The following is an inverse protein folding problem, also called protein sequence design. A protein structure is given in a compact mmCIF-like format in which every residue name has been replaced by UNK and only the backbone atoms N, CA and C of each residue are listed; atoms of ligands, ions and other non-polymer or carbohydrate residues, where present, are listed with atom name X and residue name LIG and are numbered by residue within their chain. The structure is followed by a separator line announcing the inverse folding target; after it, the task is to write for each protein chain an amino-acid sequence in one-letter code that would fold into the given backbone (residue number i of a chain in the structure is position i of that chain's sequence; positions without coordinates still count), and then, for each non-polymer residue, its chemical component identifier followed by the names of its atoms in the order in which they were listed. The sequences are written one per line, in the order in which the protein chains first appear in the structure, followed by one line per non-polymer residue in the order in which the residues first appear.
data_IF_770916007136
#
_entry.id   IF_770916007136
#
_cell.length_a   1.000
_cell.length_b   1.000
_cell.length_c   1.000
_cell.angle_alpha   90.00
_cell.angle_beta   90.00
_cell.angle_gamma   90.00
#
_symmetry.space_group_name_H-M   'P 1'
#
loop_
_entity.id
_entity.type
_entity.pdbx_description
1 polymer ?
#
# COMPACT_ATOMS: atom_id res chain seq x y z
N UNK A 1 -17.47 -16.31 -27.52
CA UNK A 1 -17.70 -14.83 -28.17
C UNK A 1 -17.48 -14.01 -27.83
N UNK A 2 -16.72 -13.69 -28.71
CA UNK A 2 -17.46 -12.56 -30.37
C UNK A 2 -17.78 -11.29 -29.41
N UNK A 3 -17.68 -10.38 -29.96
CA UNK A 3 -17.16 -9.07 -30.63
C UNK A 3 -17.25 -8.18 -30.38
N UNK A 4 -16.19 -6.85 -30.76
CA UNK A 4 -15.11 -6.90 -31.92
C UNK A 4 -14.24 -5.10 -31.30
N UNK A 5 -13.55 -4.69 -32.14
CA UNK A 5 -13.26 -3.61 -33.06
C UNK A 5 -13.57 -2.51 -32.36
N UNK A 6 -12.80 -1.18 -32.54
CA UNK A 6 -11.49 -0.87 -33.04
C UNK A 6 -10.82 0.18 -32.54
N UNK A 7 -9.52 0.74 -33.14
CA UNK A 7 -9.15 1.76 -32.52
C UNK A 7 -8.42 2.65 -33.57
N UNK A 8 -7.94 3.89 -33.80
CA UNK A 8 -7.21 5.13 -34.13
C UNK A 8 -7.83 6.09 -33.49
N UNK A 9 -7.01 7.36 -33.56
CA UNK A 9 -6.05 8.46 -34.70
C UNK A 9 -5.35 9.27 -33.68
N UNK A 10 -4.21 9.81 -33.84
CA UNK A 10 -2.85 10.58 -34.00
C UNK A 10 -2.58 10.12 -35.37
N UNK A 11 -1.39 11.72 -35.87
CA UNK A 11 -1.00 12.80 -35.33
C UNK A 11 -0.91 14.05 -36.33
N UNK A 12 -1.33 15.24 -35.91
CA UNK A 12 -0.32 16.23 -35.98
C UNK A 12 -0.79 16.88 -37.46
N UNK A 13 -1.23 18.47 -37.44
CA UNK A 13 -0.42 19.54 -38.17
C UNK A 13 -0.39 21.37 -37.98
N UNK A 14 0.53 21.59 -38.33
CA UNK A 14 0.44 22.96 -38.03
C UNK A 14 -0.91 24.24 -38.25
N UNK A 15 -1.20 24.76 -37.65
CA UNK A 15 -0.82 26.25 -38.05
C UNK A 15 -0.75 27.28 -36.69
N UNK A 16 -0.22 28.58 -36.69
CA UNK A 16 0.12 29.69 -35.96
C UNK A 16 -0.69 30.70 -36.66
N UNK A 17 -2.03 31.11 -35.97
CA UNK A 17 -2.78 32.30 -36.31
C UNK A 17 -2.10 33.46 -34.91
N UNK A 18 -0.76 34.10 -35.55
CA UNK A 18 -0.41 35.14 -34.63
C UNK A 18 -1.30 36.63 -35.34
N UNK A 19 -2.35 37.13 -34.69
CA UNK A 19 -2.97 38.23 -35.02
C UNK A 19 -2.37 39.08 -34.17
N UNK A 20 -1.01 39.52 -34.24
CA UNK A 20 -0.08 40.97 -34.00
C UNK A 20 -0.25 41.91 -35.00
N UNK A 21 -0.71 43.14 -34.62
CA UNK A 21 -0.73 44.29 -35.40
C UNK A 21 0.11 45.40 -34.71
N UNK A 22 1.99 45.35 -34.98
CA UNK A 22 2.58 46.22 -34.75
C UNK A 22 2.38 47.91 -35.01
N UNK A 23 2.58 48.81 -34.77
CA UNK A 23 3.60 49.59 -34.47
C UNK A 23 4.75 49.59 -35.10
N UNK A 24 5.48 50.60 -35.99
CA UNK A 24 5.44 52.33 -35.62
C UNK A 24 5.07 52.94 -37.05
N UNK A 25 6.16 53.56 -36.83
CA UNK A 25 6.14 54.92 -37.26
C UNK A 25 6.48 55.69 -38.67
N UNK A 26 6.36 56.99 -38.65
CA UNK A 26 7.63 58.24 -39.38
C UNK A 26 6.76 59.42 -40.17
N UNK A 27 7.40 60.59 -39.98
CA UNK A 27 7.32 61.31 -40.52
C UNK A 27 6.67 61.61 -41.94
N UNK A 28 6.22 62.64 -42.53
CA UNK A 28 6.95 63.14 -43.27
C UNK A 28 5.97 64.91 -44.00
N UNK A 29 6.12 65.61 -43.74
CA UNK A 29 5.23 67.00 -44.88
C UNK A 29 5.97 66.97 -45.93
N UNK A 30 5.57 66.74 -46.89
CA UNK A 30 4.70 68.50 -47.44
C UNK A 30 3.74 68.00 -48.31
N UNK A 31 3.09 69.32 -49.00
CA UNK A 31 3.00 69.88 -50.12
C UNK A 31 0.94 70.23 -50.33
N UNK A 32 1.07 71.73 -50.50
CA UNK A 32 -0.07 72.03 -51.49
C UNK A 32 -0.17 71.32 -52.52
N UNK A 33 -1.10 71.58 -53.39
CA UNK A 33 -2.23 72.92 -53.51
C UNK A 33 -3.68 72.12 -54.13
N UNK A 34 -4.68 72.89 -54.48
CA UNK A 34 -4.09 74.40 -54.93
C UNK A 34 -5.74 75.27 -54.73
N UNK A 35 -6.01 76.70 -54.93
CA UNK A 35 -6.81 77.25 -55.21
C UNK A 35 -8.53 76.98 -55.61
N UNK A 36 -9.32 76.99 -54.88
CA UNK A 36 -10.60 77.98 -55.15
C UNK A 36 -10.94 79.26 -54.64
N UNK A 37 -11.84 79.84 -55.54
CA UNK A 37 -11.70 81.71 -55.59
C UNK A 37 -12.35 82.46 -54.32
N UNK A 38 -12.40 83.75 -54.05
CA UNK A 38 -12.48 84.42 -53.18
C UNK A 38 -13.94 85.28 -54.12
N UNK A 39 -14.62 85.76 -53.34
CA UNK A 39 -16.00 86.09 -54.73
C UNK A 39 -16.40 87.48 -54.70
N UNK A 40 -15.59 88.33 -53.99
CA UNK A 40 -15.88 89.47 -53.79
C UNK A 40 -14.17 90.68 -54.11
N UNK A 41 -13.55 90.34 -54.98
CA UNK A 41 -12.54 90.97 -55.79
C UNK A 41 -12.80 91.33 -57.45
N UNK A 42 -14.09 91.94 -57.28
CA UNK A 42 -14.05 92.32 -58.90
C UNK A 42 -14.74 93.63 -58.89
N UNK A 43 -14.42 94.89 -58.26
CA UNK A 43 -14.85 96.21 -58.76
C UNK A 43 -14.13 97.30 -58.23
N UNK A 44 -13.03 97.34 -58.50
CA UNK A 44 -11.69 98.04 -58.70
C UNK A 44 -11.59 99.32 -59.88
N UNK A 45 -11.32 100.19 -60.49
CA UNK A 45 -11.20 101.45 -61.39
C UNK A 45 -12.59 101.36 -62.23
N UNK A 46 -12.84 102.88 -61.84
CA UNK A 46 -13.19 104.04 -62.27
C UNK A 46 -12.77 105.28 -61.60
N UNK A 47 -11.59 105.62 -61.72
CA UNK A 47 -11.19 106.99 -61.98
C UNK A 47 -11.36 108.34 -60.66
N UNK A 48 -9.92 108.67 -61.16
CA UNK A 48 -9.97 110.14 -60.03
C UNK A 48 -9.66 111.01 -60.62
N UNK A 49 -10.49 112.07 -60.78
CA UNK A 49 -10.52 113.07 -61.71
C UNK A 49 -11.54 114.15 -61.29
N UNK A 50 -11.59 114.61 -60.11
CA UNK A 50 -12.08 116.61 -60.69
C UNK A 50 -11.63 117.17 -59.00
N UNK A 51 -10.36 118.13 -59.22
CA UNK A 51 -10.48 118.80 -58.31
C UNK A 51 -10.48 120.48 -58.82
N UNK A 52 -11.18 120.88 -58.04
CA UNK A 52 -11.19 122.38 -58.24
C UNK A 52 -12.77 123.05 -59.66
N UNK A 53 -14.11 123.32 -59.15
CA UNK A 53 -14.59 124.80 -59.00
C UNK A 53 -15.61 124.38 -58.25
N UNK A 54 -15.15 125.87 -57.11
CA UNK A 54 -15.06 127.17 -56.93
C UNK A 54 -17.03 127.65 -57.18
N UNK A 55 -17.20 127.93 -55.68
CA UNK A 55 -18.25 128.76 -55.11
C UNK A 55 -20.09 128.35 -55.30
N UNK A 56 -20.34 129.06 -53.85
CA UNK A 56 -21.93 129.50 -53.75
C UNK A 56 -22.84 128.63 -54.24
N UNK A 57 -23.65 128.34 -52.72
CA UNK A 57 -24.90 128.88 -51.86
C UNK A 57 -25.30 128.44 -50.46
N UNK A 58 -25.10 129.51 -49.80
CA UNK A 58 -26.08 130.08 -49.38
C UNK A 58 -27.03 128.67 -48.37
N UNK A 59 -26.71 128.74 -47.30
CA UNK A 59 -27.85 129.14 -45.82
C UNK A 59 -29.47 128.39 -46.19
N UNK A 60 -29.06 126.83 -46.02
CA UNK A 60 -30.86 126.63 -45.56
C UNK A 60 -30.61 126.12 -43.97
N UNK A 61 -32.16 126.16 -42.96
CA UNK A 61 -31.79 125.68 -42.04
C UNK A 61 -31.98 124.49 -41.68
N UNK A 62 -32.11 123.57 -42.77
CA UNK A 62 -32.14 121.91 -42.92
C UNK A 62 -30.95 121.06 -42.69
N UNK A 63 -29.88 121.92 -42.65
CA UNK A 63 -28.53 121.23 -42.88
C UNK A 63 -28.05 120.99 -41.76
N UNK A 64 -28.55 121.89 -40.46
CA UNK A 64 -27.67 121.45 -39.17
C UNK A 64 -28.49 120.31 -38.32
N UNK A 65 -30.13 119.97 -38.53
CA UNK A 65 -30.48 118.98 -38.08
C UNK A 65 -30.00 117.85 -38.72
N UNK A 66 -29.66 117.65 -40.25
CA UNK A 66 -29.51 116.54 -40.29
C UNK A 66 -28.02 116.46 -39.94
N UNK A 67 -27.27 117.08 -39.68
CA UNK A 67 -25.61 117.17 -38.75
C UNK A 67 -25.85 115.59 -37.72
N UNK A 68 -26.29 116.77 -36.89
CA UNK A 68 -27.12 115.81 -35.56
C UNK A 68 -27.49 114.96 -35.20
N UNK A 69 -28.47 114.47 -36.61
CA UNK A 69 -29.09 113.08 -36.78
C UNK A 69 -28.16 112.18 -37.07
N UNK A 70 -26.83 112.63 -38.22
CA UNK A 70 -25.53 111.89 -38.43
C UNK A 70 -24.79 111.82 -37.12
N UNK A 71 -24.82 112.53 -36.24
CA UNK A 71 -23.82 112.51 -35.14
C UNK A 71 -24.14 111.45 -34.25
N UNK A 72 -26.09 111.51 -34.21
CA UNK A 72 -26.79 110.69 -33.23
C UNK A 72 -26.69 109.35 -33.74
N UNK A 73 -26.85 108.92 -35.29
CA UNK A 73 -26.42 107.73 -35.98
C UNK A 73 -25.10 107.35 -35.72
N UNK A 74 -24.10 108.41 -35.91
CA UNK A 74 -22.81 107.82 -35.83
C UNK A 74 -22.75 107.18 -34.24
N UNK A 75 -23.26 107.68 -33.09
CA UNK A 75 -23.10 107.00 -31.25
C UNK A 75 -23.80 105.99 -31.53
N UNK A 76 -25.05 105.93 -32.16
CA UNK A 76 -25.78 104.50 -32.05
C UNK A 76 -24.94 103.34 -33.03
N UNK A 77 -24.27 104.04 -34.06
CA UNK A 77 -23.55 102.91 -34.84
C UNK A 77 -22.19 102.46 -33.77
N UNK A 78 -21.64 103.28 -33.28
CA UNK A 78 -20.56 103.03 -32.10
C UNK A 78 -20.87 102.22 -31.17
N UNK A 79 -21.85 103.20 -30.17
CA UNK A 79 -22.59 101.93 -29.45
C UNK A 79 -23.18 100.56 -29.55
N UNK A 80 -23.63 100.26 -30.79
CA UNK A 80 -23.99 99.24 -31.51
C UNK A 80 -22.80 98.06 -31.76
N UNK A 81 -21.80 99.12 -32.45
CA UNK A 81 -19.91 98.08 -31.87
C UNK A 81 -19.58 97.83 -30.67
N UNK A 82 -19.58 98.75 -29.53
CA UNK A 82 -19.44 98.14 -28.78
C UNK A 82 -19.95 97.11 -27.73
N UNK A 83 -21.29 96.73 -28.02
CA UNK A 83 -22.09 96.04 -28.26
C UNK A 83 -22.37 94.84 -28.61
N UNK A 84 -21.75 94.99 -30.10
CA UNK A 84 -21.50 93.72 -30.45
C UNK A 84 -20.01 92.91 -29.95
N UNK A 85 -18.86 94.18 -29.63
CA UNK A 85 -17.73 93.62 -29.10
C UNK A 85 -17.78 93.17 -28.33
N UNK A 86 -18.71 93.18 -27.17
CA UNK A 86 -19.46 92.32 -25.43
C UNK A 86 -19.44 91.12 -26.06
N UNK A 87 -20.64 91.05 -27.25
CA UNK A 87 -21.13 90.15 -27.09
C UNK A 87 -20.28 88.64 -28.00
N UNK A 88 -19.56 89.58 -28.89
CA UNK A 88 -17.94 88.28 -29.31
C UNK A 88 -17.43 88.15 -28.33
N UNK A 89 -17.13 88.93 -27.42
CA UNK A 89 -16.30 88.63 -26.06
C UNK A 89 -16.92 87.56 -25.00
N UNK A 90 -18.11 88.14 -24.81
CA UNK A 90 -19.27 86.81 -24.58
C UNK A 90 -19.62 85.07 -24.85
N UNK A 91 -19.40 85.43 -26.00
CA UNK A 91 -19.59 84.04 -26.77
C UNK A 91 -17.86 83.17 -27.02
N UNK A 92 -16.70 84.35 -27.41
CA UNK A 92 -15.77 83.62 -26.88
C UNK A 92 -14.94 83.28 -25.94
N UNK A 93 -15.98 83.68 -24.70
CA UNK A 93 -15.20 82.86 -23.50
C UNK A 93 -16.80 81.51 -23.44
N UNK A 94 -17.91 82.05 -23.54
CA UNK A 94 -18.68 80.61 -24.16
C UNK A 94 -18.49 79.77 -24.23
N UNK A 95 -17.14 79.76 -25.66
CA UNK A 95 -16.86 78.80 -26.55
C UNK A 95 -15.64 77.93 -26.00
N UNK A 96 -14.55 78.71 -25.12
CA UNK A 96 -13.80 78.30 -24.25
C UNK A 96 -14.21 77.57 -23.69
N UNK A 97 -15.26 77.90 -22.36
CA UNK A 97 -15.98 77.62 -21.44
C UNK A 97 -16.93 75.80 -22.09
N UNK A 98 -17.33 75.75 -22.96
CA UNK A 98 -17.32 75.21 -23.16
C UNK A 98 -16.60 73.64 -24.25
N UNK A 99 -15.48 74.56 -24.48
CA UNK A 99 -14.76 73.13 -25.16
C UNK A 99 -13.70 72.38 -23.63
N UNK A 100 -13.35 73.69 -22.50
CA UNK A 100 -13.02 73.03 -21.36
C UNK A 100 -13.98 71.42 -20.81
N UNK A 101 -15.16 72.37 -20.77
CA UNK A 101 -16.43 71.20 -20.33
C UNK A 101 -15.97 69.91 -20.89
N UNK A 102 -16.32 69.94 -22.75
CA UNK A 102 -15.87 69.12 -23.29
C UNK A 102 -14.92 68.53 -22.93
N UNK A 103 -14.00 68.76 -23.00
CA UNK A 103 -12.61 67.95 -22.74
C UNK A 103 -12.81 67.23 -21.79
N UNK A 104 -13.38 67.86 -20.45
CA UNK A 104 -13.81 67.07 -18.99
C UNK A 104 -14.52 66.38 -19.33
N UNK A 105 -15.36 66.21 -19.92
CA UNK A 105 -16.51 65.06 -20.35
C UNK A 105 -15.73 64.03 -20.73
N UNK A 106 -14.71 64.38 -22.29
CA UNK A 106 -13.89 63.05 -22.48
C UNK A 106 -13.03 62.59 -21.82
N UNK A 107 -12.63 63.52 -20.72
CA UNK A 107 -11.62 63.00 -19.86
C UNK A 107 -12.56 61.46 -18.65
N UNK A 108 -13.30 61.99 -18.57
CA UNK A 108 -14.20 61.27 -17.66
C UNK A 108 -15.18 60.32 -17.73
N UNK A 109 -15.29 60.82 -19.28
CA UNK A 109 -15.81 58.96 -19.89
C UNK A 109 -14.71 58.32 -20.26
N UNK A 110 -13.63 58.87 -20.78
CA UNK A 110 -12.50 57.51 -21.07
C UNK A 110 -12.30 56.85 -19.49
N UNK A 111 -11.79 57.71 -18.37
CA UNK A 111 -11.87 56.97 -17.25
C UNK A 111 -12.78 55.87 -16.57
N UNK A 112 -14.04 56.61 -16.45
CA UNK A 112 -14.98 55.06 -16.57
C UNK A 112 -15.15 54.66 -17.50
N UNK A 113 -14.82 54.68 -18.83
CA UNK A 113 -14.41 53.34 -19.87
C UNK A 113 -13.22 52.48 -19.14
N UNK A 114 -12.05 53.00 -18.69
CA UNK A 114 -10.61 52.20 -17.98
C UNK A 114 -11.66 51.34 -16.98
N UNK A 115 -12.03 52.27 -16.30
CA UNK A 115 -12.54 51.36 -14.39
C UNK A 115 -13.64 50.18 -15.07
N UNK A 116 -14.56 50.35 -15.84
CA UNK A 116 -15.31 49.44 -16.14
C UNK A 116 -14.46 48.26 -17.16
N UNK A 117 -13.70 48.56 -17.91
CA UNK A 117 -12.38 47.53 -18.20
C UNK A 117 -11.94 46.72 -17.45
N UNK A 118 -11.04 47.54 -16.50
CA UNK A 118 -10.74 46.59 -15.17
C UNK A 118 -11.81 45.95 -13.94
N UNK A 119 -13.14 46.61 -13.83
CA UNK A 119 -13.92 45.67 -13.02
C UNK A 119 -14.40 44.40 -13.81
N UNK A 120 -14.13 44.68 -15.38
CA UNK A 120 -14.73 42.95 -15.97
C UNK A 120 -14.12 42.64 -16.11
N UNK A 121 -12.42 42.97 -15.94
CA UNK A 121 -10.97 41.70 -15.82
C UNK A 121 -10.87 41.37 -14.63
N UNK A 122 -11.10 41.95 -13.63
CA UNK A 122 -11.28 41.68 -11.99
C UNK A 122 -12.27 40.63 -12.25
N UNK A 123 -13.52 40.70 -12.31
CA UNK A 123 -14.56 39.41 -12.56
C UNK A 123 -13.95 38.02 -13.32
N UNK A 124 -13.30 38.22 -14.20
CA UNK A 124 -13.27 37.24 -14.95
C UNK A 124 -11.98 36.90 -14.60
N UNK A 125 -11.35 36.76 -13.71
CA UNK A 125 -10.02 36.61 -13.09
C UNK A 125 -10.55 36.06 -11.69
N UNK A 126 -11.37 36.47 -11.36
CA UNK A 126 -12.14 35.66 -10.35
C UNK A 126 -13.09 34.62 -10.34
N UNK A 127 -13.75 34.62 -11.67
CA UNK A 127 -14.39 33.34 -12.13
C UNK A 127 -13.43 32.48 -12.55
N UNK A 128 -12.60 32.73 -13.40
CA UNK A 128 -11.39 31.59 -13.47
C UNK A 128 -10.75 31.15 -12.35
N UNK A 129 -10.73 31.76 -11.45
CA UNK A 129 -9.67 31.21 -9.74
C UNK A 129 -11.05 30.27 -9.20
N UNK A 130 -12.37 30.83 -9.32
CA UNK A 130 -13.31 30.11 -8.22
C UNK A 130 -13.34 28.59 -9.25
N UNK A 131 -13.32 28.72 -10.83
CA UNK A 131 -13.92 27.40 -11.51
C UNK A 131 -12.34 26.46 -11.17
N UNK A 132 -11.16 27.14 -11.56
CA UNK A 132 -10.14 26.33 -11.27
C UNK A 132 -10.19 25.46 -9.29
N UNK A 133 -10.33 26.44 -8.64
CA UNK A 133 -10.34 26.00 -7.01
C UNK A 133 -11.64 24.86 -7.44
N UNK A 134 -12.85 25.40 -7.59
CA UNK A 134 -14.16 23.92 -7.74
C UNK A 134 -13.49 23.02 -8.86
N UNK A 135 -12.73 22.63 -9.63
CA UNK A 135 -11.92 21.75 -10.36
C UNK A 135 -10.82 21.12 -9.74
N UNK A 136 -10.53 21.58 -8.39
CA UNK A 136 -9.08 21.14 -8.19
C UNK A 136 -9.81 20.08 -6.95
N UNK A 137 -10.94 20.97 -5.86
CA UNK A 137 -11.69 20.37 -5.48
C UNK A 137 -12.32 18.74 -5.20
N UNK A 138 -13.38 18.87 -6.98
CA UNK A 138 -14.23 18.05 -7.72
C UNK A 138 -12.66 16.95 -7.94
N UNK A 139 -11.45 17.29 -8.26
CA UNK A 139 -10.23 16.23 -8.67
C UNK A 139 -9.96 15.50 -7.06
N UNK A 140 -9.62 16.20 -6.02
CA UNK A 140 -9.14 16.08 -4.96
C UNK A 140 -10.39 14.70 -3.96
N UNK A 141 -11.66 15.67 -4.27
CA UNK A 141 -12.56 14.81 -3.47
C UNK A 141 -12.85 13.27 -4.63
N UNK A 142 -12.82 13.15 -5.95
CA UNK A 142 -12.50 11.84 -6.32
C UNK A 142 -11.59 10.93 -6.48
N UNK A 143 -10.33 12.22 -6.79
CA UNK A 143 -9.05 10.59 -5.94
C UNK A 143 -9.21 10.28 -4.28
N UNK A 144 -9.83 10.97 -3.32
CA UNK A 144 -9.99 10.75 -2.19
C UNK A 144 -11.02 9.21 -2.34
N UNK A 145 -12.16 9.59 -2.97
CA UNK A 145 -13.07 8.66 -3.42
C UNK A 145 -12.25 7.27 -3.71
N UNK A 146 -11.64 7.39 -5.01
CA UNK A 146 -11.24 6.23 -5.30
C UNK A 146 -9.86 5.69 -4.36
N UNK A 147 -8.97 6.20 -3.53
CA UNK A 147 -8.56 5.82 -2.71
C UNK A 147 -9.34 4.87 -1.53
N UNK A 148 -10.85 5.81 -0.69
CA UNK A 148 -11.48 5.26 -0.19
C UNK A 148 -11.84 3.92 -0.53
N UNK A 149 -12.74 3.58 -1.62
CA UNK A 149 -12.40 2.69 -2.66
C UNK A 149 -12.14 1.50 -2.67
N UNK A 150 -10.78 1.86 -2.93
CA UNK A 150 -9.55 0.58 -3.12
C UNK A 150 -8.89 0.36 -1.77
N UNK A 151 -9.17 0.50 -0.41
CA UNK A 151 -8.93 0.78 0.94
C UNK A 151 -10.26 -0.68 0.89
N UNK A 152 -11.51 -0.17 0.94
CA UNK A 152 -12.15 -1.34 1.24
C UNK A 152 -12.56 -2.26 0.19
N UNK A 153 -12.24 -2.65 -1.09
CA UNK A 153 -11.99 -3.45 -1.50
C UNK A 153 -10.44 -4.50 -1.58
N UNK A 154 -9.55 -3.87 -0.57
CA UNK A 154 -8.37 -4.30 -0.44
C UNK A 154 -8.88 -5.31 1.28
N UNK A 155 -9.33 -4.46 1.93
CA UNK A 155 -9.77 -5.44 3.49
C UNK A 155 -11.22 -5.73 3.04
N UNK A 156 -11.73 -6.19 1.91
CA UNK A 156 -12.75 -6.80 1.64
C UNK A 156 -11.94 -7.93 0.87
N UNK A 157 -10.69 -7.97 0.47
CA UNK A 157 -10.12 -9.00 -0.26
C UNK A 157 -9.21 -9.98 1.16
N UNK A 158 -8.66 -9.15 2.27
CA UNK A 158 -8.11 -9.55 3.15
C UNK A 158 -8.77 -10.20 3.69
N UNK A 159 -10.04 -9.88 4.47
CA UNK A 159 -11.33 -10.74 5.30
C UNK A 159 -11.66 -11.64 4.36
N UNK A 160 -11.97 -11.67 3.27
CA UNK A 160 -12.13 -13.02 2.24
C UNK A 160 -11.12 -14.11 2.84
N UNK A 161 -10.19 -13.94 2.59
CA UNK A 161 -8.59 -14.70 2.51
C UNK A 161 -8.73 -15.41 3.90
N UNK A 162 -8.66 -14.50 5.03
CA UNK A 162 -8.64 -14.50 6.32
C UNK A 162 -9.89 -15.60 7.08
N UNK A 163 -10.63 -15.45 6.07
CA UNK A 163 -11.82 -16.20 6.31
C UNK A 163 -11.61 -17.74 5.70
N UNK A 164 -11.19 -17.46 4.54
CA UNK A 164 -10.81 -18.74 4.23
C UNK A 164 -10.20 -19.80 5.01
N UNK A 165 -8.98 -19.29 5.50
CA UNK A 165 -7.64 -19.84 5.77
C UNK A 165 -8.50 -20.61 7.14
N UNK A 166 -9.15 -19.23 8.24
CA UNK A 166 -9.92 -20.01 9.55
C UNK A 166 -10.57 -21.17 8.99
N UNK A 167 -11.59 -21.16 7.95
CA UNK A 167 -12.48 -22.39 7.81
C UNK A 167 -11.43 -23.62 7.26
N UNK A 168 -9.92 -23.24 6.63
CA UNK A 168 -9.05 -24.67 6.31
C UNK A 168 -8.60 -25.17 7.62
N UNK A 169 -8.26 -24.12 8.28
CA UNK A 169 -7.63 -24.68 9.92
C UNK A 169 -8.63 -25.35 10.57
N UNK A 170 -9.51 -24.74 11.06
CA UNK A 170 -10.91 -25.48 11.35
C UNK A 170 -10.80 -26.79 11.03
N UNK A 171 -11.37 -26.93 9.54
CA UNK A 171 -11.58 -28.42 8.97
C UNK A 171 -10.70 -29.45 9.39
N UNK A 172 -8.86 -28.90 9.30
CA UNK A 172 -8.02 -29.66 9.96
C UNK A 172 -7.90 -29.78 11.58
N UNK A 173 -8.22 -28.78 12.10
CA UNK A 173 -8.57 -29.34 13.52
C UNK A 173 -9.77 -30.37 13.54
N UNK A 174 -10.91 -30.01 12.74
CA UNK A 174 -11.65 -31.33 12.55
C UNK A 174 -11.55 -32.47 12.69
N UNK A 175 -10.57 -33.04 11.94
CA UNK A 175 -9.88 -33.94 11.45
C UNK A 175 -8.93 -34.49 12.14
N UNK A 176 -7.81 -33.57 12.53
CA UNK A 176 -7.19 -34.49 13.49
C UNK A 176 -7.90 -34.48 14.97
N UNK A 177 -8.97 -33.95 15.23
CA UNK A 177 -9.99 -34.33 16.28
C UNK A 177 -10.55 -35.70 16.45
N UNK A 178 -11.16 -35.86 15.46
CA UNK A 178 -12.00 -37.46 14.73
C UNK A 178 -10.32 -38.51 15.13
N UNK A 179 -9.68 -38.41 14.07
CA UNK A 179 -8.36 -39.01 14.18
C UNK A 179 -7.76 -39.01 15.93
N UNK A 180 -7.86 -38.21 16.95
CA UNK A 180 -7.53 -38.75 18.12
C UNK A 180 -8.71 -39.32 18.87
N UNK A 181 -9.59 -39.24 18.47
CA UNK A 181 -10.60 -39.44 18.84
C UNK A 181 -10.92 -41.36 18.49
N UNK A 182 -10.65 -41.84 17.34
CA UNK A 182 -10.68 -43.03 16.47
C UNK A 182 -9.22 -43.41 17.21
N UNK A 183 -8.30 -42.89 17.62
CA UNK A 183 -7.00 -44.09 17.86
C UNK A 183 -7.16 -44.26 19.20
N UNK A 184 -7.34 -43.28 20.46
CA UNK A 184 -8.13 -42.91 21.42
C UNK A 184 -9.03 -44.48 21.85
N UNK A 185 -9.87 -44.56 21.29
CA UNK A 185 -10.61 -45.97 20.88
C UNK A 185 -10.07 -47.29 20.33
N UNK A 186 -8.94 -47.19 19.53
CA UNK A 186 -8.38 -48.33 19.47
C UNK A 186 -7.54 -48.37 20.24
N UNK A 187 -7.18 -47.66 21.27
CA UNK A 187 -5.92 -47.97 21.96
C UNK A 187 -7.22 -48.35 23.33
N UNK A 188 -7.91 -48.44 23.77
CA UNK A 188 -9.15 -48.65 24.90
C UNK A 188 -9.25 -50.22 24.54
N UNK A 189 -9.59 -50.47 23.00
CA UNK A 189 -10.03 -51.56 22.63
C UNK A 189 -8.39 -52.52 22.69
N UNK A 190 -7.70 -52.04 22.79
CA UNK A 190 -6.04 -53.03 22.58
C UNK A 190 -5.56 -52.93 24.51
N UNK A 191 -5.98 -51.82 24.88
CA UNK A 191 -5.92 -52.42 26.39
C UNK A 191 -7.08 -53.30 26.90
N UNK A 192 -7.93 -52.86 26.42
CA UNK A 192 -8.99 -54.85 27.11
C UNK A 192 -8.52 -56.06 26.32
N UNK A 193 -7.92 -56.02 25.46
CA UNK A 193 -7.83 -57.29 25.16
C UNK A 193 -6.55 -57.67 25.87
N UNK A 194 -5.46 -56.34 26.17
CA UNK A 194 -4.33 -57.21 26.99
C UNK A 194 -4.51 -57.58 28.30
N UNK A 195 -5.83 -56.98 28.87
CA UNK A 195 -6.05 -57.03 30.31
C UNK A 195 -6.83 -58.37 30.42
N UNK A 196 -7.62 -59.00 29.07
CA UNK A 196 -8.14 -60.25 28.98
C UNK A 196 -6.86 -61.35 28.80
N UNK A 197 -6.20 -60.92 28.20
CA UNK A 197 -4.94 -61.74 27.98
C UNK A 197 -4.27 -62.29 29.13
N UNK A 198 -3.84 -61.44 29.96
CA UNK A 198 -3.39 -61.03 31.30
C UNK A 198 -3.69 -61.67 32.03
N UNK A 199 -5.03 -61.93 32.25
CA UNK A 199 -6.43 -62.67 32.83
C UNK A 199 -6.23 -64.14 32.43
N UNK A 200 -6.44 -64.23 31.46
CA UNK A 200 -6.06 -65.67 31.00
C UNK A 200 -4.97 -66.51 30.73
N UNK A 201 -3.50 -65.92 30.86
CA UNK A 201 -2.18 -66.23 30.96
C UNK A 201 -2.00 -66.68 33.51
N UNK A 202 -2.78 -66.10 33.08
CA UNK A 202 -3.02 -66.14 34.53
C UNK A 202 -3.97 -67.63 35.44
N UNK A 203 -4.55 -67.59 34.66
CA UNK A 203 -5.61 -69.04 34.70
C UNK A 203 -4.80 -69.79 34.27
N UNK A 204 -3.92 -69.78 33.58
CA UNK A 204 -3.40 -71.33 32.73
C UNK A 204 -1.77 -71.50 33.88
N UNK A 205 -1.32 -70.57 34.17
CA UNK A 205 -0.01 -70.39 35.44
C UNK A 205 -0.78 -71.03 36.54
N UNK A 206 -2.19 -71.04 37.07
CA UNK A 206 -2.50 -71.60 37.93
C UNK A 206 -2.62 -72.93 37.94
N UNK A 207 -3.93 -73.43 36.84
CA UNK A 207 -3.69 -74.52 36.26
C UNK A 207 -2.04 -75.37 36.27
N UNK A 208 -1.04 -74.91 35.70
CA UNK A 208 0.14 -75.30 35.57
C UNK A 208 0.63 -75.41 36.85
N UNK A 209 0.39 -74.61 37.57
CA UNK A 209 0.64 -75.11 39.46
C UNK A 209 -0.08 -76.01 39.89
N UNK A 210 -0.86 -76.06 39.83
CA UNK A 210 -1.94 -77.50 40.38
C UNK A 210 -1.52 -78.66 39.79
N UNK A 211 -1.03 -78.69 37.90
CA UNK A 211 -0.35 -79.88 37.47
C UNK A 211 0.96 -79.85 37.99
N UNK A 212 1.80 -78.92 38.23
CA UNK A 212 2.92 -79.46 38.81
C UNK A 212 3.07 -79.84 40.41
N UNK A 213 1.71 -79.68 41.45
CA UNK A 213 1.57 -80.14 42.17
C UNK A 213 1.20 -81.82 42.25
N UNK A 214 -0.09 -82.01 41.66
CA UNK A 214 -0.42 -83.10 41.28
C UNK A 214 0.70 -84.10 40.53
N UNK A 215 1.86 -83.37 39.98
CA UNK A 215 2.91 -84.49 39.79
C UNK A 215 3.74 -84.76 40.57
N UNK A 216 3.82 -83.65 41.24
CA UNK A 216 5.16 -83.76 42.71
C UNK A 216 3.81 -85.24 43.75
N UNK A 217 2.77 -84.71 43.62
CA UNK A 217 1.73 -85.77 44.40
C UNK A 217 2.12 -86.95 44.18
N UNK A 218 2.07 -87.44 43.21
CA UNK A 218 2.12 -88.50 41.99
C UNK A 218 3.66 -89.13 42.14
N UNK A 219 5.08 -88.16 42.11
CA UNK A 219 6.45 -88.75 42.35
C UNK A 219 6.42 -89.31 43.48
N UNK A 220 6.00 -88.41 44.12
CA UNK A 220 5.92 -88.90 45.91
C UNK A 220 5.53 -89.94 45.97
N UNK A 221 4.44 -90.19 45.82
CA UNK A 221 3.34 -91.81 45.92
C UNK A 221 4.14 -93.21 45.18
N UNK A 222 4.77 -92.79 44.00
CA UNK A 222 5.80 -93.63 43.17
C UNK A 222 6.45 -93.88 43.87
N UNK A 223 7.56 -92.64 44.62
CA UNK A 223 8.86 -92.93 45.30
C UNK A 223 8.39 -93.55 46.79
N UNK A 224 7.05 -93.58 47.24
CA UNK A 224 6.80 -94.54 48.39
C UNK A 224 6.41 -96.00 48.15
N UNK A 225 5.85 -96.23 46.61
CA UNK A 225 5.47 -97.10 46.25
C UNK A 225 6.52 -98.44 45.93
N UNK A 226 7.26 -97.45 44.91
CA UNK A 226 8.50 -98.36 45.00
C UNK A 226 9.49 -98.16 45.74
N UNK A 227 9.54 -99.28 47.02
CA UNK A 227 10.33 -99.58 48.07
C UNK A 227 11.59 -100.05 47.17
N UNK A 228 12.89 -98.52 47.70
CA UNK A 228 13.78 -98.85 47.32
C UNK A 228 14.67 -99.93 46.99
N UNK A 229 14.58 -100.67 48.29
CA UNK A 229 15.89 -101.72 48.39
C UNK A 229 14.73 -103.15 48.34
N UNK A 230 13.81 -103.28 48.19
CA UNK A 230 13.11 -104.21 47.48
C UNK A 230 13.37 -104.70 45.79
N UNK A 231 13.12 -103.21 45.48
CA UNK A 231 13.66 -103.06 44.00
C UNK A 231 15.19 -102.96 43.54
N UNK A 232 16.22 -102.72 44.53
CA UNK A 232 17.80 -102.43 44.17
C UNK A 232 17.89 -104.22 44.28
N UNK A 233 17.27 -104.56 45.72
CA UNK A 233 17.83 -106.15 45.78
C UNK A 233 17.68 -106.94 44.77
N UNK A 234 16.24 -107.07 43.84
CA UNK A 234 15.94 -107.73 42.73
C UNK A 234 16.31 -107.28 41.52
N UNK A 235 16.98 -105.70 41.06
CA UNK A 235 18.04 -105.46 40.49
C UNK A 235 19.28 -105.68 40.31
N UNK A 236 19.92 -105.88 41.81
CA UNK A 236 21.50 -106.32 41.84
C UNK A 236 21.36 -108.02 41.90
N UNK A 237 20.44 -108.87 42.03
CA UNK A 237 19.98 -110.13 41.95
C UNK A 237 19.95 -110.72 40.12
N UNK A 238 18.95 -109.82 39.67
CA UNK A 238 18.98 -109.81 38.01
C UNK A 238 20.17 -109.17 37.46
N UNK A 239 21.06 -108.21 38.18
CA UNK A 239 22.19 -108.25 37.49
C UNK A 239 23.17 -109.24 37.60
N UNK A 240 23.37 -109.73 38.52
CA UNK A 240 24.43 -111.16 39.00
C UNK A 240 23.96 -111.96 38.06
N UNK A 241 22.50 -112.47 38.17
CA UNK A 241 21.78 -113.12 37.13
C UNK A 241 22.29 -113.26 35.74
N UNK A 242 21.89 -111.68 34.76
CA UNK A 242 22.60 -111.53 33.65
C UNK A 242 24.33 -111.54 33.68
N UNK A 243 24.98 -111.16 34.68
CA UNK A 243 26.57 -111.25 34.71
C UNK A 243 27.01 -112.99 34.45
N UNK A 244 26.05 -114.17 35.58
CA UNK A 244 26.21 -115.58 35.26
C UNK A 244 25.89 -115.18 33.73
N UNK A 245 24.61 -115.29 33.51
CA UNK A 245 24.36 -115.73 32.14
C UNK A 245 25.20 -114.70 31.04
N UNK A 246 25.74 -113.66 30.94
CA UNK A 246 26.55 -113.50 30.53
C UNK A 246 28.24 -114.40 29.91
N UNK A 247 28.57 -114.74 31.11
CA UNK A 247 29.70 -115.55 31.47
C UNK A 247 29.12 -116.90 30.76
N UNK A 248 28.11 -116.99 31.12
CA UNK A 248 27.09 -118.77 30.52
C UNK A 248 27.09 -118.55 28.70
N UNK A 249 27.23 -117.19 28.38
CA UNK A 249 26.80 -116.96 26.77
C UNK A 249 28.44 -116.80 26.33
N UNK A 250 29.11 -116.36 27.00
CA UNK A 250 30.59 -116.58 26.41
C UNK A 250 31.12 -117.62 26.25
N UNK A 251 30.81 -118.61 26.88
CA UNK A 251 31.26 -119.78 27.63
C UNK A 251 30.53 -120.82 26.54
N UNK A 252 29.31 -120.36 26.03
CA UNK A 252 28.42 -120.73 25.02
C UNK A 252 28.93 -120.36 23.64
N UNK A 253 29.88 -119.53 23.58
CA UNK A 253 30.10 -118.34 22.21
C UNK A 253 32.04 -119.12 22.09
N UNK A 254 32.40 -119.45 23.26
CA UNK A 254 33.61 -120.28 23.36
C UNK A 254 33.48 -121.70 22.51
N UNK A 255 32.56 -122.34 23.21
CA UNK A 255 32.14 -123.79 22.39
C UNK A 255 31.39 -123.55 20.74
N UNK A 256 30.51 -122.80 20.67
CA UNK A 256 30.12 -122.30 19.39
C UNK A 256 31.62 -122.14 18.85
N UNK A 257 32.05 -120.85 19.18
CA UNK A 257 33.87 -120.47 18.41
C UNK A 257 34.25 -122.05 17.84
N UNK A 258 34.77 -122.94 18.92
CA UNK A 258 35.14 -123.86 18.84
C UNK A 258 34.37 -125.15 17.51
N UNK A 259 33.18 -124.81 18.07
CA UNK A 259 32.23 -125.51 16.47
C UNK A 259 32.27 -124.84 15.52
N UNK A 260 32.31 -123.85 15.37
CA UNK A 260 32.31 -123.48 14.31
C UNK A 260 33.98 -122.88 13.75
N UNK A 261 35.00 -123.08 14.42
CA UNK A 261 36.33 -123.61 13.95
C UNK A 261 36.16 -124.87 13.60
N UNK A 262 35.61 -125.98 13.89
CA UNK A 262 35.46 -127.59 13.44
C UNK A 262 34.76 -127.31 12.07
N UNK A 263 33.23 -126.51 12.43
CA UNK A 263 32.77 -126.14 11.14
C UNK A 263 33.89 -125.36 9.63
N UNK A 264 34.41 -124.73 10.34
CA UNK A 264 35.37 -123.88 9.16
C UNK A 264 36.61 -124.90 9.00
N UNK A 265 36.47 -125.82 9.68
CA UNK A 265 37.68 -126.81 8.89
C UNK A 265 36.79 -127.63 7.74
N UNK A 266 35.40 -128.26 7.65
CA UNK A 266 34.82 -128.77 7.32
C UNK A 266 34.49 -127.77 6.09
N UNK A 267 33.87 -126.46 6.44
CA UNK A 267 33.41 -125.70 5.25
C UNK A 267 34.92 -125.20 4.42
N UNK A 268 36.04 -125.45 4.97
CA UNK A 268 37.31 -125.42 4.33
C UNK A 268 37.24 -126.94 3.32
N UNK A 269 37.17 -127.60 3.84
CA UNK A 269 36.81 -129.08 3.00
C UNK A 269 35.76 -128.96 1.88
N UNK A 270 34.26 -128.31 2.22
CA UNK A 270 33.60 -127.50 1.77
C UNK A 270 33.30 -126.45 0.66
N UNK A 271 34.69 -125.79 0.33
CA UNK A 271 34.92 -124.61 0.03
C UNK A 271 35.49 -125.05 -1.41
N UNK A 272 36.01 -126.13 -1.25
CA UNK A 272 35.95 -126.88 -2.62
C UNK A 272 34.76 -127.11 -3.72
N UNK A 273 33.67 -126.90 -2.71
CA UNK A 273 32.12 -127.60 -3.38
C UNK A 273 31.12 -126.05 -3.23
N UNK A 274 31.18 -124.76 -3.49
CA UNK A 274 30.11 -123.78 -4.17
C UNK A 274 29.86 -122.43 -3.17
N UNK A 275 30.46 -121.81 -3.97
CA UNK A 275 29.81 -120.21 -4.41
C UNK A 275 29.01 -119.11 -3.76
N UNK A 276 29.29 -117.48 -4.12
CA UNK A 276 28.76 -117.02 -2.93
C UNK A 276 27.84 -115.63 -3.38
N UNK A 277 26.64 -115.97 -2.27
CA UNK A 277 25.32 -115.11 -2.87
C UNK A 277 25.01 -114.51 -1.27
N UNK A 278 26.05 -113.05 -0.89
CA UNK A 278 25.90 -111.95 -0.17
C UNK A 278 25.79 -110.86 -0.23
N UNK A 279 24.70 -110.19 -1.40
CA UNK A 279 25.39 -108.44 -2.27
C UNK A 279 24.46 -107.67 -1.65
N UNK A 280 23.33 -108.02 -1.05
CA UNK A 280 21.92 -107.36 -1.43
C UNK A 280 21.57 -106.15 -0.05
N UNK A 281 22.36 -106.49 0.95
CA UNK A 281 22.25 -105.48 2.00
C UNK A 281 22.66 -104.29 2.16
N UNK A 282 23.50 -103.92 0.81
CA UNK A 282 24.85 -103.12 1.35
C UNK A 282 23.77 -101.35 0.13
N UNK A 283 23.16 -101.83 -0.60
CA UNK A 283 22.11 -101.41 -1.56
C UNK A 283 20.66 -100.14 -0.71
N UNK A 284 20.04 -100.99 0.05
CA UNK A 284 19.39 -100.10 0.46
C UNK A 284 19.54 -99.50 1.37
N UNK A 285 20.06 -99.02 2.72
CA UNK A 285 21.35 -98.32 2.99
C UNK A 285 21.88 -96.91 2.15
N UNK A 286 22.04 -97.02 1.23
CA UNK A 286 22.38 -95.96 0.19
C UNK A 286 21.19 -95.08 -0.46
N UNK A 287 20.42 -96.04 -0.46
CA UNK A 287 19.04 -95.10 -1.11
C UNK A 287 18.11 -94.37 0.39
N UNK A 288 18.16 -95.28 1.04
CA UNK A 288 17.95 -93.94 2.42
C UNK A 288 18.50 -92.63 2.73
N UNK A 289 19.60 -93.00 2.67
CA UNK A 289 20.70 -91.99 2.95
C UNK A 289 20.43 -91.02 1.55
N UNK A 290 20.35 -91.23 0.50
CA UNK A 290 20.39 -90.33 -0.48
C UNK A 290 18.76 -89.72 -0.54
N UNK A 291 17.42 -90.12 -0.16
CA UNK A 291 16.63 -89.55 0.32
C UNK A 291 16.26 -88.83 1.39
N UNK A 292 16.92 -89.35 2.37
CA UNK A 292 17.32 -88.34 3.67
C UNK A 292 17.82 -86.58 2.85
N UNK A 293 19.21 -86.63 2.22
CA UNK A 293 19.93 -85.73 1.83
C UNK A 293 18.54 -84.90 1.10
N UNK A 294 18.21 -85.63 -0.37
CA UNK A 294 17.18 -84.66 -0.67
C UNK A 294 15.87 -84.12 -0.12
N UNK A 295 15.53 -84.57 1.03
CA UNK A 295 14.98 -83.87 1.74
C UNK A 295 15.56 -82.67 2.66
N UNK A 296 17.02 -83.01 3.19
CA UNK A 296 17.44 -81.51 3.72
C UNK A 296 17.55 -80.61 2.41
N UNK A 297 18.13 -81.06 1.58
CA UNK A 297 18.41 -80.01 0.49
C UNK A 297 16.98 -79.12 -0.08
N UNK A 298 15.49 -79.93 -0.14
CA UNK A 298 14.86 -79.17 -0.17
C UNK A 298 14.40 -77.92 0.63
N UNK A 299 14.63 -78.68 1.96
CA UNK A 299 13.93 -77.70 3.24
C UNK A 299 14.89 -76.44 3.33
N UNK A 300 16.13 -76.66 3.14
CA UNK A 300 17.11 -75.84 2.87
C UNK A 300 16.77 -74.77 1.77
N UNK A 301 16.51 -75.15 0.90
CA UNK A 301 15.84 -74.42 -0.82
C UNK A 301 14.60 -73.95 -0.24
N UNK A 302 13.62 -74.33 0.01
CA UNK A 302 12.75 -74.04 0.69
C UNK A 302 12.43 -72.65 1.71
N UNK A 303 13.88 -72.75 2.83
CA UNK A 303 14.12 -71.52 3.21
C UNK A 303 14.71 -70.44 3.01
N UNK A 304 15.83 -70.85 1.93
CA UNK A 304 16.55 -69.76 1.32
C UNK A 304 15.52 -68.92 0.39
N UNK A 305 14.74 -69.44 0.07
CA UNK A 305 13.61 -68.53 -1.01
C UNK A 305 12.50 -67.93 -0.02
N UNK A 306 12.34 -68.51 0.98
CA UNK A 306 11.73 -67.57 2.11
C UNK A 306 12.38 -66.65 2.96
N UNK A 307 13.67 -66.65 2.89
CA UNK A 307 14.31 -65.44 3.21
C UNK A 307 14.58 -64.28 2.36
N UNK A 308 14.81 -64.96 1.41
CA UNK A 308 14.56 -64.12 -0.17
C UNK A 308 13.49 -63.39 -0.27
N UNK A 309 12.28 -64.05 0.05
CA UNK A 309 10.90 -63.19 0.00
C UNK A 309 11.23 -61.88 0.91
N UNK A 310 11.66 -62.63 2.45
CA UNK A 310 11.30 -61.57 3.72
C UNK A 310 12.08 -60.26 3.56
N UNK A 311 13.18 -60.63 2.99
CA UNK A 311 14.43 -59.87 2.65
C UNK A 311 13.71 -58.82 1.56
N UNK A 312 13.16 -59.21 0.47
CA UNK A 312 12.54 -58.17 -0.55
C UNK A 312 11.53 -56.84 0.14
N UNK A 313 10.74 -58.03 1.03
CA UNK A 313 9.89 -56.90 1.86
C UNK A 313 10.35 -55.78 2.34
N UNK A 314 11.58 -56.49 3.49
CA UNK A 314 12.21 -55.37 4.16
C UNK A 314 12.63 -54.13 3.50
N UNK A 315 13.31 -54.58 2.37
CA UNK A 315 13.67 -53.47 1.47
C UNK A 315 13.02 -52.52 0.53
N UNK A 316 11.75 -52.86 0.11
CA UNK A 316 10.72 -52.02 0.08
C UNK A 316 10.22 -51.57 1.26
N UNK A 317 10.02 -51.83 2.24
CA UNK A 317 9.45 -51.28 3.19
C UNK A 317 10.74 -50.28 4.02
N UNK A 318 12.18 -50.35 3.83
CA UNK A 318 12.91 -49.34 4.30
C UNK A 318 13.14 -48.30 3.16
N UNK A 319 12.72 -48.68 2.13
CA UNK A 319 13.03 -47.74 0.52
C UNK A 319 11.74 -46.65 0.86
N UNK A 320 10.43 -47.03 0.78
CA UNK A 320 9.07 -46.20 1.36
C UNK A 320 9.12 -45.35 2.60
N UNK A 321 9.80 -45.79 3.88
CA UNK A 321 10.07 -45.05 4.58
C UNK A 321 11.39 -44.04 4.47
N UNK A 322 12.17 -43.98 3.75
CA UNK A 322 13.26 -43.22 3.32
C UNK A 322 12.82 -42.47 2.29
N UNK A 323 11.45 -42.90 1.20
CA UNK A 323 11.26 -41.86 0.53
C UNK A 323 9.84 -40.55 1.25
N UNK A 324 9.30 -40.88 2.63
CA UNK A 324 8.61 -40.59 3.10
C UNK A 324 9.56 -39.45 4.15
N UNK A 325 10.82 -39.98 5.26
CA UNK A 325 11.37 -39.37 5.40
C UNK A 325 11.84 -37.77 4.58
N UNK A 326 12.72 -38.21 3.73
CA UNK A 326 12.76 -37.22 2.34
C UNK A 326 11.76 -36.15 2.16
N UNK A 327 10.19 -36.72 1.94
CA UNK A 327 9.65 -35.68 1.55
C UNK A 327 9.23 -34.52 3.04
N UNK A 328 9.15 -35.23 4.46
CA UNK A 328 9.32 -34.83 5.47
C UNK A 328 10.02 -33.73 5.74
N UNK A 329 11.45 -34.08 5.19
CA UNK A 329 12.86 -33.11 5.69
C UNK A 329 11.98 -32.13 4.23
N UNK A 330 12.03 -32.06 3.36
CA UNK A 330 11.78 -31.32 2.16
C UNK A 330 10.19 -30.06 2.77
N UNK A 331 9.42 -30.82 3.68
CA UNK A 331 8.16 -29.72 3.80
C UNK A 331 8.79 -29.29 5.74
N UNK A 332 9.59 -29.58 6.36
CA UNK A 332 10.38 -28.84 7.35
C UNK A 332 11.34 -27.51 6.25
N UNK A 333 11.95 -28.32 5.51
CA UNK A 333 13.17 -26.80 4.81
C UNK A 333 12.32 -26.13 4.63
N UNK A 334 10.59 -26.14 3.69
CA UNK A 334 9.84 -25.21 3.52
C UNK A 334 9.09 -24.69 4.24
N UNK A 335 8.82 -24.78 5.44
CA UNK A 335 8.64 -24.61 6.57
C UNK A 335 9.23 -23.72 7.40
N UNK A 336 10.59 -23.97 7.29
CA UNK A 336 12.19 -23.07 7.69
C UNK A 336 11.88 -21.42 6.86
N UNK A 337 12.10 -21.89 5.81
CA UNK A 337 12.26 -20.92 4.76
C UNK A 337 10.76 -19.97 5.02
N UNK A 338 9.67 -20.35 5.00
CA UNK A 338 8.69 -19.86 5.39
C UNK A 338 8.48 -18.60 6.88
N UNK A 339 8.93 -19.36 7.81
CA UNK A 339 9.51 -18.56 9.25
C UNK A 339 10.79 -17.72 9.26
N UNK A 340 11.67 -17.78 8.00
CA UNK A 340 12.55 -17.01 7.77
C UNK A 340 11.85 -15.96 7.01
N UNK A 341 11.08 -15.79 6.01
CA UNK A 341 10.66 -14.79 5.00
C UNK A 341 9.88 -14.21 6.06
N UNK A 342 8.71 -14.59 7.22
CA UNK A 342 7.87 -13.96 7.94
C UNK A 342 8.74 -13.49 9.28
N UNK A 343 9.82 -13.84 9.34
CA UNK A 343 10.62 -13.10 10.50
C UNK A 343 11.47 -11.84 9.71
N UNK A 344 11.83 -11.60 8.46
CA UNK A 344 12.10 -10.34 7.47
C UNK A 344 11.44 -9.09 7.51
N UNK A 345 10.08 -10.08 7.18
CA UNK A 345 8.52 -9.17 6.76
C UNK A 345 8.67 -8.24 8.44
N UNK A 346 8.42 -9.18 9.30
CA UNK A 346 8.57 -8.08 10.70
C UNK A 346 9.31 -7.52 10.86
N UNK A 347 10.97 -7.24 10.70
CA UNK A 347 11.95 -7.02 10.82
C UNK A 347 11.74 -5.32 10.05
N UNK A 348 11.44 -5.75 8.71
CA UNK A 348 11.06 -4.26 8.35
C UNK A 348 9.86 -3.59 8.41
N UNK A 349 8.33 -4.14 8.80
CA UNK A 349 7.96 -3.62 9.71
C UNK A 349 8.31 -2.65 10.79
N UNK A 350 8.76 -3.28 11.46
CA UNK A 350 9.70 -3.22 12.75
C UNK A 350 10.38 -1.62 12.57
N UNK A 351 11.57 -1.59 11.66
CA UNK A 351 12.06 -0.26 11.22
C UNK A 351 10.94 0.30 10.35
N UNK A 352 10.28 0.53 9.74
CA UNK A 352 9.02 0.95 9.21
C UNK A 352 8.20 2.12 10.00
N UNK A 353 8.02 1.14 11.32
CA UNK A 353 7.49 1.72 12.37
C UNK A 353 8.41 2.66 13.15
N UNK A 354 9.02 2.58 13.36
CA UNK A 354 10.65 3.26 14.01
C UNK A 354 10.60 4.42 13.01
N UNK A 355 10.86 4.46 12.10
CA UNK A 355 11.26 5.42 10.87
C UNK A 355 9.96 6.38 11.59
N UNK A 356 8.73 5.93 11.13
CA UNK A 356 7.34 6.65 11.47
C UNK A 356 7.10 7.60 13.14
N UNK A 357 7.62 6.69 13.88
CA UNK A 357 8.33 7.08 15.16
C UNK A 357 8.81 8.63 14.84
N UNK A 358 10.22 8.35 14.89
CA UNK A 358 11.39 9.07 14.61
C UNK A 358 11.01 10.71 13.48
N UNK A 359 10.04 10.22 12.32
CA UNK A 359 9.56 11.47 11.74
C UNK A 359 8.59 12.48 12.48
N UNK A 360 7.64 11.41 13.65
CA UNK A 360 6.43 11.85 14.20
C UNK A 360 7.32 12.72 15.37
N UNK A 361 8.06 12.51 15.87
CA UNK A 361 8.83 13.03 17.53
C UNK A 361 9.69 14.09 16.54
N UNK A 362 10.27 14.41 15.23
CA UNK A 362 10.44 15.39 14.66
C UNK A 362 9.58 16.40 14.59
N UNK A 363 8.52 16.14 13.96
CA UNK A 363 7.37 17.00 13.85
C UNK A 363 6.66 17.41 15.49
N UNK A 364 6.66 16.88 16.65
CA UNK A 364 6.31 17.44 17.47
C UNK A 364 7.19 18.68 18.13
N UNK A 365 8.63 18.23 17.80
CA UNK A 365 9.60 19.02 18.24
C UNK A 365 9.63 20.27 17.52
N UNK A 366 9.21 20.61 16.12
CA UNK A 366 9.05 21.63 15.40
C UNK A 366 7.95 22.42 15.14
N UNK A 367 6.90 21.30 16.41
CA UNK A 367 5.55 22.21 16.65
C UNK A 367 5.78 23.24 17.57
N UNK A 368 6.82 22.36 18.91
CA UNK A 368 7.00 23.16 19.98
C UNK A 368 8.23 24.20 19.76
N UNK A 369 9.02 24.30 19.12
CA UNK A 369 10.06 25.60 18.52
C UNK A 369 9.00 26.27 17.81
N UNK A 370 8.05 26.19 16.65
CA UNK A 370 7.45 26.89 16.32
C UNK A 370 6.26 27.63 16.84
N UNK A 371 5.79 26.88 18.05
CA UNK A 371 5.24 27.54 19.40
C UNK A 371 5.74 28.67 19.83
N UNK A 372 7.12 28.27 20.79
CA UNK A 372 7.98 29.07 21.13
C UNK A 372 8.48 30.62 20.47
N UNK A 373 8.21 30.26 18.94
CA UNK A 373 8.74 31.67 18.28
C UNK A 373 7.48 32.12 17.85
N UNK A 374 6.26 31.89 17.61
CA UNK A 374 4.95 32.22 17.84
C UNK A 374 4.39 33.11 19.15
N UNK A 375 4.51 32.61 20.40
CA UNK A 375 4.30 33.15 21.66
C UNK A 375 5.93 34.44 21.64
N UNK A 376 6.95 34.16 21.37
CA UNK A 376 8.19 35.29 21.22
C UNK A 376 7.04 36.43 20.58
N UNK A 377 6.52 36.07 19.08
CA UNK A 377 6.53 37.10 18.60
C UNK A 377 5.02 37.91 18.97
N UNK A 378 3.98 37.66 19.82
CA UNK A 378 2.82 38.12 20.04
C UNK A 378 3.40 39.04 21.32
N UNK A 379 4.62 38.66 22.01
CA UNK A 379 5.12 39.50 22.73
C UNK A 379 5.61 40.24 22.53
N UNK A 380 6.12 40.34 21.46
CA UNK A 380 6.68 41.70 20.60
C UNK A 380 5.86 42.26 20.00
N UNK A 381 4.57 41.92 19.31
CA UNK A 381 3.57 42.67 18.59
C UNK A 381 2.92 43.20 19.82
N UNK A 382 2.79 42.73 21.03
CA UNK A 382 1.88 43.02 22.11
C UNK A 382 2.57 44.33 22.55
N UNK A 383 4.01 44.55 22.66
CA UNK A 383 4.68 45.98 23.17
C UNK A 383 4.41 46.62 22.22
N UNK A 384 4.41 46.64 21.02
CA UNK A 384 4.38 47.46 19.55
C UNK A 384 2.94 48.01 19.78
N UNK A 385 2.19 47.29 19.80
CA UNK A 385 0.30 48.12 20.27
C UNK A 385 0.17 48.87 21.05
N UNK A 386 1.54 47.91 22.39
CA UNK A 386 1.47 49.19 23.75
C UNK A 386 1.89 50.59 23.43
N UNK A 387 2.96 50.50 22.71
CA UNK A 387 3.55 51.32 22.69
C UNK A 387 2.85 52.68 21.17
N UNK A 388 2.42 51.89 20.78
CA UNK A 388 1.61 52.79 19.74
C UNK A 388 0.05 53.30 20.11
N UNK A 389 -0.51 52.60 21.66
CA UNK A 389 -1.54 53.00 22.41
C UNK A 389 -1.12 54.61 22.87
N UNK A 390 -0.12 54.06 23.86
CA UNK A 390 0.91 55.32 24.28
C UNK A 390 1.22 56.86 23.48
N UNK A 391 1.44 56.77 22.00
CA UNK A 391 1.65 57.50 21.29
C UNK A 391 0.73 58.13 20.88
N UNK A 392 -0.95 57.76 20.31
CA UNK A 392 -2.17 57.96 20.29
C UNK A 392 -2.47 58.65 21.22
N UNK A 393 -2.33 58.12 22.50
CA UNK A 393 -2.38 59.30 23.69
C UNK A 393 -2.15 60.24 23.88
N UNK A 394 -0.73 60.20 23.80
CA UNK A 394 0.13 61.49 24.15
C UNK A 394 -0.43 62.56 23.03
N UNK A 395 -0.06 62.08 21.25
CA UNK A 395 -1.12 62.71 20.33
C UNK A 395 -2.48 63.49 20.06
N UNK A 396 -3.31 62.55 21.13
CA UNK A 396 -4.39 63.02 21.67
C UNK A 396 -4.54 64.35 22.73
N UNK A 397 -3.29 64.08 23.35
CA UNK A 397 -3.29 65.31 24.56
C UNK A 397 -2.78 66.48 23.66
N UNK A 398 -1.74 66.75 22.81
CA UNK A 398 -1.26 67.59 22.44
C UNK A 398 -1.96 67.85 21.23
N UNK A 399 -3.14 67.59 20.49
CA UNK A 399 -3.85 68.18 19.73
C UNK A 399 -5.18 68.84 20.69
N UNK A 400 -5.41 68.33 21.61
CA UNK A 400 -6.26 68.98 22.74
C UNK A 400 -5.21 70.04 23.19
N UNK A 401 -4.35 70.15 23.46
CA UNK A 401 -3.44 71.23 24.01
C UNK A 401 -3.24 72.53 22.36
N UNK A 402 -3.29 72.02 21.19
CA UNK A 402 -3.09 72.79 20.41
C UNK A 402 -4.76 73.72 19.97
N UNK A 403 -5.48 72.64 20.22
CA UNK A 403 -7.06 72.98 20.10
C UNK A 403 -7.42 74.37 20.76
N UNK A 404 -7.22 73.83 22.08
CA UNK A 404 -7.37 75.08 23.24
C UNK A 404 -6.44 76.44 22.97
N UNK A 405 -5.37 76.50 22.59
CA UNK A 405 -4.65 77.46 21.99
C UNK A 405 -5.33 78.15 20.84
N UNK A 406 -5.64 77.31 19.87
CA UNK A 406 -5.89 77.68 18.91
C UNK A 406 -7.58 78.50 19.05
N UNK A 407 -8.01 77.92 20.05
CA UNK A 407 -9.53 78.66 20.62
C UNK A 407 -8.82 79.95 21.37
N UNK A 408 -7.81 79.73 21.84
CA UNK A 408 -7.45 81.67 22.80
C UNK A 408 -7.27 82.57 21.83
N UNK A 409 -6.31 82.09 20.46
CA UNK A 409 -6.19 82.55 19.59
C UNK A 409 -7.08 83.44 18.74
N UNK A 410 -8.38 82.58 18.61
CA UNK A 410 -9.38 82.85 17.68
C UNK A 410 -10.44 83.96 18.71
N UNK A 411 -10.21 84.12 19.98
CA UNK A 411 -10.45 84.64 20.95
C UNK A 411 -9.84 86.34 20.85
N UNK A 412 -8.51 85.73 20.73
CA UNK A 412 -7.56 87.31 20.73
C UNK A 412 -7.87 88.11 19.36
N UNK A 413 -7.69 87.16 18.19
CA UNK A 413 -8.34 87.40 17.24
C UNK A 413 -9.39 88.44 17.23
N UNK A 414 -10.47 87.61 17.86
CA UNK A 414 -12.06 88.72 17.50
C UNK A 414 -11.78 90.03 18.82
N UNK A 415 -11.03 89.92 19.41
CA UNK A 415 -10.60 91.07 20.19
C UNK A 415 -10.14 91.81 19.27
N UNK A 416 -9.11 91.59 18.54
CA UNK A 416 -8.47 92.46 17.83
C UNK A 416 -9.03 93.02 16.76
N UNK A 417 -9.70 92.09 16.43
CA UNK A 417 -10.92 92.51 15.08
C UNK A 417 -12.13 93.65 15.50
N UNK A 418 -12.56 93.55 17.29
CA UNK A 418 -13.41 94.37 17.61
C UNK A 418 -12.40 95.82 17.93
N UNK A 419 -11.50 95.77 18.44
CA UNK A 419 -10.79 96.87 18.58
C UNK A 419 -10.76 97.33 17.08
N UNK A 420 -10.08 96.50 15.54
CA UNK A 420 -9.71 97.06 14.92
C UNK A 420 -10.73 98.04 14.21
N UNK A 421 -12.00 97.40 14.08
CA UNK A 421 -13.42 98.17 14.07
C UNK A 421 -13.80 99.52 15.07
N UNK A 422 -13.37 99.01 15.77
CA UNK A 422 -13.92 100.36 17.08
C UNK A 422 -12.86 101.76 16.30
N UNK A 423 -11.33 101.10 15.99
CA UNK A 423 -10.47 102.25 15.50
C UNK A 423 -11.40 102.75 14.09
N UNK A 424 -11.31 101.97 12.95
CA UNK A 424 -12.49 102.82 11.95
C UNK A 424 -13.70 102.81 12.33
N UNK A 425 -14.15 103.44 13.50
CA UNK A 425 -15.07 104.30 13.64
C UNK A 425 -14.89 105.59 14.05
N UNK A 426 -13.84 106.02 14.40
CA UNK A 426 -13.39 107.34 15.03
C UNK A 426 -12.61 107.81 13.75
N UNK A 427 -12.84 107.54 12.76
CA UNK A 427 -12.45 108.49 11.61
C UNK A 427 -13.93 108.23 10.84
#
# INVERSE_FOLDING_TARGET
VTRASSPLLTPSHFTVTLTTTSVTPVCSAPSLPPRGPDPWTLLSHTRPENRRLLHTHQTHPSHTLLKEEMEELRRKVESLKEDLRERDSIISRQCIEREDLCAELKQSTQKLAELQTESVLQREQWERQQHNSKKELHRLQKDTQEQMQQMCERHAAEVSALTLTGSELQNTLHTLTQEVTSLRHQLQEVTSERDVLKEKLSAVSCEKAEQAETLYKLRNYIGTHTGGEEQHTLIEKLQKEKEALCVSVDLLNIRVKSANDILRLQERELEQQCDPLHRDRSVGLLSLWREKVFMLLVQLRSKESQLHIENTQLHHTVSDLQQEVQKLQCQINLLQHNVQDKSAQLQLHDIHTQELQQKLCSAVDEIERLKKHKESSETSTARITDIVHRMSVCVGEWESQVEAAQCQMSVLTQRLEFANTRLHTVH
#
